data_IF_935089699897
#
_entry.id   IF_935089699897
#
_cell.length_a   1.000
_cell.length_b   1.000
_cell.length_c   1.000
_cell.angle_alpha   90.00
_cell.angle_beta   90.00
_cell.angle_gamma   90.00
#
_symmetry.space_group_name_H-M   'P 1'
#
loop_
_entity.id
_entity.type
_entity.pdbx_description
1 polymer ?
#
# COMPACT_ATOMS: atom_id res chain seq x y z
N UNK A 1 16.65 -13.50 -29.80
CA UNK A 1 15.33 -13.02 -29.10
C UNK A 1 15.97 -12.28 -27.67
N UNK A 2 15.87 -11.34 -27.18
CA UNK A 2 16.06 -10.62 -25.83
C UNK A 2 14.91 -11.84 -24.90
N UNK A 3 15.69 -11.88 -23.53
CA UNK A 3 14.41 -12.41 -22.74
C UNK A 3 14.01 -11.18 -22.06
N UNK A 4 12.57 -11.74 -22.10
CA UNK A 4 11.28 -10.96 -21.74
C UNK A 4 11.47 -11.32 -20.11
N UNK A 5 10.88 -9.65 -19.96
CA UNK A 5 10.96 -8.97 -18.04
C UNK A 5 9.95 -9.64 -17.67
N UNK A 6 9.68 -9.95 -16.32
CA UNK A 6 8.42 -10.08 -15.76
C UNK A 6 8.14 -9.43 -14.59
N UNK A 7 7.59 -8.46 -14.08
CA UNK A 7 7.34 -7.65 -13.09
C UNK A 7 6.69 -8.75 -11.86
N UNK A 8 8.06 -8.65 -10.74
CA UNK A 8 7.68 -9.13 -9.79
C UNK A 8 7.13 -8.42 -8.51
N UNK A 9 7.33 -7.39 -8.45
CA UNK A 9 6.73 -6.50 -7.40
C UNK A 9 6.60 -4.98 -7.80
N UNK A 10 5.82 -4.29 -7.54
CA UNK A 10 5.49 -2.69 -7.90
C UNK A 10 5.44 -2.34 -6.39
N UNK A 11 6.23 -1.07 -6.02
CA UNK A 11 5.83 -0.47 -4.53
C UNK A 11 5.79 0.89 -5.05
N UNK A 12 4.60 1.54 -4.58
CA UNK A 12 3.97 2.58 -4.38
C UNK A 12 3.88 3.26 -3.10
N UNK A 13 3.34 4.77 -3.23
CA UNK A 13 3.27 5.53 -2.17
C UNK A 13 1.70 6.36 -2.48
N UNK A 14 1.32 6.80 -1.48
CA UNK A 14 0.47 7.99 -1.47
C UNK A 14 0.29 8.85 -0.22
N UNK A 15 -0.09 10.30 -0.09
CA UNK A 15 -0.30 10.81 1.00
C UNK A 15 -1.68 10.98 0.98
N UNK A 16 -2.60 10.74 1.91
CA UNK A 16 -3.93 10.83 2.41
C UNK A 16 -4.00 12.17 3.54
N UNK A 17 -2.83 13.09 3.96
CA UNK A 17 -3.09 14.02 5.15
C UNK A 17 -2.48 14.92 4.75
N UNK A 18 -2.59 16.29 5.23
CA UNK A 18 -1.73 17.33 5.58
C UNK A 18 -0.85 16.90 6.53
N UNK A 19 0.61 17.29 6.85
CA UNK A 19 1.69 17.15 7.63
C UNK A 19 0.87 17.24 9.17
N UNK A 20 0.45 18.25 9.43
CA UNK A 20 -0.27 18.51 10.33
C UNK A 20 -1.09 18.09 11.00
N UNK A 21 -1.79 16.79 10.20
CA UNK A 21 -2.98 16.06 10.94
C UNK A 21 -2.77 14.40 10.99
N UNK A 22 -3.00 13.50 12.00
CA UNK A 22 -2.30 12.27 12.45
C UNK A 22 -4.16 11.31 12.73
N UNK A 23 -3.41 10.45 11.89
CA UNK A 23 -4.34 8.95 11.79
C UNK A 23 -4.29 8.48 13.25
N UNK A 24 -5.65 8.16 13.83
CA UNK A 24 -5.21 7.34 15.00
C UNK A 24 -5.24 5.68 14.50
N UNK A 25 -3.85 5.09 14.49
CA UNK A 25 -3.51 3.88 13.94
C UNK A 25 -4.15 2.79 14.65
N UNK A 26 -4.56 2.98 15.90
CA UNK A 26 -4.76 1.88 17.17
C UNK A 26 -6.32 1.74 16.68
N UNK A 27 -7.13 2.97 16.89
CA UNK A 27 -8.39 3.00 16.12
C UNK A 27 -8.82 2.19 14.88
N UNK A 28 -8.06 2.63 13.65
CA UNK A 28 -7.96 2.34 12.86
C UNK A 28 -7.83 0.65 12.56
N UNK A 29 -6.56 -0.11 13.40
CA UNK A 29 -6.45 -1.21 13.52
C UNK A 29 -7.99 -2.10 14.43
N UNK A 30 -8.52 -1.48 14.88
CA UNK A 30 -9.53 -2.46 15.70
C UNK A 30 -10.71 -2.17 15.07
N UNK A 31 -11.32 -1.08 13.68
CA UNK A 31 -12.38 -1.54 12.93
C UNK A 31 -11.79 -2.48 11.82
N UNK A 32 -10.67 -2.43 11.11
CA UNK A 32 -10.02 -2.91 9.91
C UNK A 32 -9.70 -4.51 10.37
N UNK A 33 -10.62 -5.47 9.96
CA UNK A 33 -10.58 -6.51 9.86
C UNK A 33 -9.23 -7.06 10.16
N UNK A 34 -8.26 -6.95 8.54
CA UNK A 34 -7.11 -7.34 8.36
C UNK A 34 -6.00 -6.44 8.85
N UNK A 35 -6.22 -5.73 9.79
CA UNK A 35 -4.83 -4.61 10.01
C UNK A 35 -4.42 -5.28 11.40
N UNK A 36 -3.40 -4.91 11.54
CA UNK A 36 -2.25 -5.28 12.35
C UNK A 36 -1.44 -4.01 12.51
N UNK A 37 -1.48 -3.32 14.45
CA UNK A 37 -0.88 -2.18 14.57
C UNK A 37 0.06 -2.86 15.85
N UNK A 38 1.41 -2.43 15.95
CA UNK A 38 1.89 -3.07 17.31
C UNK A 38 3.12 -1.60 17.49
N UNK A 39 2.75 -0.82 17.66
CA UNK A 39 3.88 0.56 17.36
C UNK A 39 5.84 -0.23 18.23
N UNK A 40 5.19 -0.72 19.16
CA UNK A 40 6.81 -0.89 19.93
C UNK A 40 7.45 -1.60 18.91
N UNK A 41 6.85 -2.32 17.79
CA UNK A 41 7.65 -3.33 16.98
C UNK A 41 7.66 -2.70 15.50
N UNK A 42 6.64 -1.90 15.01
CA UNK A 42 6.75 -1.53 13.90
C UNK A 42 5.64 -0.14 13.87
N UNK A 43 6.25 1.01 13.46
CA UNK A 43 5.50 2.18 13.65
C UNK A 43 4.36 2.47 12.27
N UNK A 44 4.20 1.83 11.43
CA UNK A 44 3.25 1.46 11.07
C UNK A 44 2.23 0.69 11.21
N UNK A 45 0.93 0.71 10.82
CA UNK A 45 -0.38 0.07 10.45
C UNK A 45 -0.12 -0.98 9.26
N UNK A 46 -0.27 -2.01 9.63
CA UNK A 46 -0.36 -3.01 8.17
C UNK A 46 -1.79 -3.63 8.00
N UNK A 47 -2.08 -3.61 7.04
CA UNK A 47 -3.47 -4.09 6.22
C UNK A 47 -2.71 -4.85 5.05
N UNK A 48 -3.32 -6.11 5.22
CA UNK A 48 -3.36 -7.53 4.30
C UNK A 48 -4.77 -7.39 3.45
N UNK A 49 -4.40 -7.46 2.48
CA UNK A 49 -4.99 -8.67 0.89
C UNK A 49 -4.92 -9.12 0.68
N UNK A 50 -5.92 -9.90 0.59
CA UNK A 50 -5.34 -11.82 0.22
C UNK A 50 -6.07 -11.23 -1.50
N UNK A 51 -7.65 -11.22 -1.55
CA UNK A 51 -8.61 -10.61 -2.93
C UNK A 51 -9.20 -10.15 -2.73
N UNK A 52 -9.63 -9.46 -4.02
CA UNK A 52 -9.38 -9.77 -5.37
C UNK A 52 -8.12 -9.36 -5.45
N UNK A 53 -7.12 -8.45 -5.04
CA UNK A 53 -6.28 -8.11 -5.26
C UNK A 53 -4.67 -8.08 -4.46
N UNK A 54 -4.23 -9.07 -4.43
CA UNK A 54 -3.29 -9.40 -3.56
C UNK A 54 -2.52 -7.71 -3.49
N UNK A 55 -2.85 -7.52 -2.11
CA UNK A 55 -1.32 -6.34 -1.47
C UNK A 55 -1.58 -6.03 -0.33
N UNK A 56 -0.32 -5.41 0.11
CA UNK A 56 -0.29 -5.23 1.75
C UNK A 56 -0.04 -3.28 1.28
N UNK A 57 -0.81 -2.75 2.19
CA UNK A 57 -0.57 -1.45 2.61
C UNK A 57 0.34 -1.11 4.32
N UNK A 58 1.19 -0.17 4.35
CA UNK A 58 1.71 0.33 5.68
C UNK A 58 1.25 1.47 5.80
N UNK A 59 0.37 1.82 6.98
CA UNK A 59 -0.13 3.48 6.64
C UNK A 59 0.25 3.67 7.87
N UNK A 60 1.36 5.10 7.69
CA UNK A 60 1.48 5.54 8.81
C UNK A 60 0.55 6.59 9.47
N UNK A 61 1.48 7.57 10.46
CA UNK A 61 0.47 7.72 11.68
C UNK A 61 -0.03 9.59 10.51
N UNK A 62 1.21 10.23 10.37
CA UNK A 62 1.29 10.69 9.31
C UNK A 62 0.33 11.06 8.07
N UNK A 63 -0.11 10.10 7.67
CA UNK A 63 -0.64 9.89 6.64
C UNK A 63 -0.32 9.26 5.40
N UNK A 64 0.90 9.13 5.27
CA UNK A 64 1.60 8.06 4.01
C UNK A 64 1.22 7.01 4.51
N UNK A 65 0.85 6.23 3.26
CA UNK A 65 0.38 5.20 2.79
C UNK A 65 1.52 4.45 1.69
N UNK A 66 1.82 3.59 1.81
CA UNK A 66 3.27 2.33 1.24
C UNK A 66 2.46 1.25 0.54
N UNK A 67 2.39 1.09 -0.61
CA UNK A 67 1.41 -0.40 -1.24
C UNK A 67 2.61 -1.35 -1.63
N UNK A 68 2.71 -2.47 -1.29
CA UNK A 68 3.56 -3.40 -1.88
C UNK A 68 2.89 -4.77 -1.83
N UNK A 69 3.41 -5.72 -3.45
CA UNK A 69 2.61 -7.12 -3.48
C UNK A 69 1.89 -6.96 -4.32
N UNK A 70 1.73 -6.43 -5.67
CA UNK A 70 1.18 -6.07 -6.90
C UNK A 70 2.29 -6.40 -8.16
N UNK A 71 1.85 -7.12 -8.74
CA UNK A 71 2.43 -7.38 -10.20
C UNK A 71 2.64 -6.04 -11.30
N UNK A 72 1.95 -5.25 -11.37
CA UNK A 72 1.66 -4.40 -12.14
C UNK A 72 1.53 -2.70 -11.81
N UNK A 73 1.61 -1.79 -12.49
CA UNK A 73 1.53 -0.33 -11.73
C UNK A 73 0.40 -0.01 -11.61
N UNK A 74 -0.62 -0.64 -12.62
CA UNK A 74 -2.03 -0.21 -12.83
C UNK A 74 -2.91 -1.01 -11.45
N UNK A 75 -2.10 -2.13 -11.10
CA UNK A 75 -2.73 -2.68 -9.96
C UNK A 75 -2.60 -2.18 -8.52
N UNK A 76 -1.02 -1.48 -9.01
CA UNK A 76 -0.50 -0.87 -7.41
C UNK A 76 -1.44 0.38 -7.23
N UNK A 77 -1.29 0.72 -8.63
CA UNK A 77 -3.21 2.44 -8.24
C UNK A 77 -4.21 2.11 -7.67
N UNK A 78 -4.51 0.95 -8.28
CA UNK A 78 -5.87 0.10 -7.58
C UNK A 78 -6.29 -0.17 -6.47
N UNK A 79 -4.61 -0.83 -6.28
CA UNK A 79 -5.01 -1.62 -4.70
C UNK A 79 -4.85 -0.31 -3.53
N UNK A 80 -3.98 1.04 -4.10
CA UNK A 80 -3.99 2.30 -3.09
C UNK A 80 -5.16 3.32 -2.68
N UNK A 81 -5.87 3.27 -4.19
CA UNK A 81 -6.81 3.40 -3.84
C UNK A 81 -8.18 2.86 -3.43
N UNK A 82 -7.88 1.57 -2.78
CA UNK A 82 -8.93 0.83 -2.15
C UNK A 82 -8.57 0.96 -0.54
N UNK A 83 -7.49 1.00 -0.34
CA UNK A 83 -6.79 1.30 0.74
C UNK A 83 -7.12 2.85 1.36
N UNK A 84 -7.17 3.84 0.53
CA UNK A 84 -7.43 5.07 0.62
C UNK A 84 -9.03 5.10 1.27
N UNK A 85 -9.71 4.22 0.11
CA UNK A 85 -11.17 4.30 0.33
C UNK A 85 -11.67 3.19 2.04
N UNK A 86 -11.18 2.61 2.24
CA UNK A 86 -11.34 1.60 3.39
C UNK A 86 -10.93 2.68 4.69
N UNK A 87 -9.85 3.06 4.59
CA UNK A 87 -9.61 3.98 5.83
C UNK A 87 -10.53 5.12 5.74
N UNK A 88 -10.49 5.87 4.73
CA UNK A 88 -12.05 6.44 4.90
C UNK A 88 -13.01 6.20 5.34
N UNK A 89 -13.91 5.51 5.21
CA UNK A 89 -15.15 4.70 5.55
C UNK A 89 -14.63 4.46 7.47
N UNK A 90 -13.42 4.05 7.70
CA UNK A 90 -12.91 3.66 9.16
C UNK A 90 -12.93 4.95 9.92
N UNK A 91 -12.05 5.65 9.22
CA UNK A 91 -11.77 6.95 9.95
C UNK A 91 -13.44 7.78 10.01
N UNK A 92 -14.67 7.68 9.71
CA UNK A 92 -15.91 8.13 9.11
C UNK A 92 -15.52 9.75 8.89
N UNK A 93 -14.22 10.00 7.98
CA UNK A 93 -14.11 11.24 7.25
C UNK A 93 -13.77 10.87 5.92
N UNK A 94 -14.00 12.34 5.13
CA UNK A 94 -13.52 12.39 3.62
C UNK A 94 -11.79 12.50 3.55
N UNK A 95 -11.44 11.77 2.76
CA UNK A 95 -10.00 11.28 3.32
C UNK A 95 -9.95 11.50 1.45
N UNK A 96 -9.03 12.40 1.36
CA UNK A 96 -8.79 12.46 -0.45
C UNK A 96 -7.06 12.12 -1.09
N UNK A 97 -6.81 11.21 -1.61
CA UNK A 97 -5.86 10.82 -2.05
C UNK A 97 -4.63 12.54 -2.83
N UNK A 98 -3.91 12.85 -1.93
CA UNK A 98 -3.34 14.02 -2.64
C UNK A 98 -1.94 13.80 -3.53
N UNK A 99 -1.31 12.84 -3.48
CA UNK A 99 -0.08 12.61 -4.30
C UNK A 99 0.14 10.19 -4.28
N UNK A 100 0.07 10.74 -5.99
CA UNK A 100 0.20 8.94 -5.96
C UNK A 100 1.62 8.98 -6.61
N UNK A 101 2.82 8.10 -6.20
CA UNK A 101 4.15 8.15 -6.40
C UNK A 101 4.35 6.48 -6.69
N UNK A 102 4.99 5.58 -7.99
CA UNK A 102 5.82 4.86 -7.70
C UNK A 102 7.16 4.91 -7.24
N UNK A 103 7.71 3.80 -6.29
CA UNK A 103 8.70 4.52 -6.01
C UNK A 103 9.98 3.01 -6.07
N UNK A 104 9.48 1.50 -6.02
CA UNK A 104 10.12 0.72 -7.03
C UNK A 104 9.74 -0.24 -7.78
N UNK A 105 10.29 -0.65 -8.64
CA UNK A 105 9.36 -1.67 -9.57
C UNK A 105 10.94 -3.05 -9.57
N UNK A 106 10.13 -4.11 -8.99
CA UNK A 106 11.22 -5.33 -9.23
C UNK A 106 10.76 -6.18 -10.25
N UNK A 107 11.93 -6.47 -10.98
CA UNK A 107 11.69 -7.86 -12.36
C UNK A 107 12.86 -8.61 -12.37
N UNK A 108 12.30 -9.81 -13.23
CA UNK A 108 12.84 -11.37 -13.01
C UNK A 108 12.81 -11.36 -14.37
N UNK A 109 14.53 -11.96 -15.38
CA UNK A 109 14.14 -12.52 -16.09
C UNK A 109 15.22 -13.74 -16.27
N UNK A 110 14.97 -14.83 -17.15
CA UNK A 110 15.62 -15.94 -17.69
C UNK A 110 16.37 -15.74 -18.80
N UNK A 111 17.97 -15.75 -18.47
CA UNK A 111 19.46 -15.66 -19.60
C UNK A 111 19.26 -16.81 -19.97
N UNK A 112 19.30 -16.80 -21.63
CA UNK A 112 19.28 -18.55 -22.07
C UNK A 112 20.76 -18.51 -22.75
N UNK A 113 21.24 -18.48 -21.47
CA UNK A 113 22.91 -18.97 -21.74
C UNK A 113 23.37 -20.58 -21.09
N UNK A 114 22.64 -21.06 -21.83
CA UNK A 114 23.24 -23.10 -21.71
C UNK A 114 22.59 -23.59 -23.07
#
# INVERSE_FOLDING_TARGET
MFPKAIIQNVVSTAQILNKNKKLDLYSLSNIIKNAKYSPERFSALIIKVEQPLRSTALVFSNGKIVCVGTKSVKDSEIAIRNFVKLISKANCSSINMQSFKILNIVSSFVSRDI
#
